data_IF_442310123505
#
_entry.id   IF_442310123505
#
_cell.length_a   1.000
_cell.length_b   1.000
_cell.length_c   1.000
_cell.angle_alpha   90.00
_cell.angle_beta   90.00
_cell.angle_gamma   90.00
#
_symmetry.space_group_name_H-M   'P 1'
#
loop_
_entity.id
_entity.type
_entity.pdbx_description
1 polymer ?
#
# COMPACT_ATOMS: atom_id res chain seq x y z
N UNK A 1 -0.55 30.32 3.31
CA UNK A 1 -1.57 28.77 3.62
C UNK A 1 -0.19 27.83 3.72
N UNK A 2 0.33 26.92 4.69
CA UNK A 2 1.12 25.89 5.05
C UNK A 2 0.19 24.45 4.42
N UNK A 3 0.78 23.87 3.17
CA UNK A 3 0.45 22.86 2.98
C UNK A 3 1.36 21.37 3.50
N UNK A 4 0.12 20.34 3.67
CA UNK A 4 0.44 19.29 4.81
C UNK A 4 1.53 18.50 4.54
N UNK A 5 2.76 18.64 4.51
CA UNK A 5 3.73 17.08 3.99
C UNK A 5 3.53 16.22 5.02
N UNK A 6 3.11 14.90 3.84
CA UNK A 6 2.52 13.72 4.21
C UNK A 6 4.44 12.82 5.34
N UNK A 7 3.90 12.65 6.19
CA UNK A 7 4.39 11.72 7.18
C UNK A 7 4.71 10.28 6.17
N UNK A 8 5.19 9.47 6.92
CA UNK A 8 5.44 8.20 5.92
C UNK A 8 4.57 7.31 5.87
N UNK A 9 3.85 7.12 7.03
CA UNK A 9 2.67 6.73 7.38
C UNK A 9 0.93 7.11 6.84
N UNK A 10 0.74 8.22 6.24
CA UNK A 10 0.27 9.06 5.55
C UNK A 10 0.19 8.76 4.10
N UNK A 11 1.64 8.79 3.39
CA UNK A 11 1.78 8.33 2.10
C UNK A 11 1.30 7.11 1.84
N UNK A 12 1.62 5.95 2.86
CA UNK A 12 0.86 4.82 2.35
C UNK A 12 -0.07 4.34 1.99
N UNK A 13 -1.18 5.60 3.60
CA UNK A 13 -2.39 5.43 3.24
C UNK A 13 -3.20 5.68 1.61
N UNK A 14 -2.14 7.00 1.38
CA UNK A 14 -2.86 7.81 0.29
C UNK A 14 -2.31 6.79 -1.20
N UNK A 15 -1.13 6.00 -1.55
CA UNK A 15 -1.28 4.80 -2.04
C UNK A 15 -1.89 4.08 -1.71
N UNK A 16 -2.70 3.55 -0.79
CA UNK A 16 -3.52 2.57 -0.69
C UNK A 16 -5.31 3.11 -1.49
N UNK A 17 -5.49 3.76 -0.99
CA UNK A 17 -6.45 5.09 -1.56
C UNK A 17 -6.46 5.53 -3.15
N UNK A 18 -5.24 5.42 -3.57
CA UNK A 18 -4.71 5.48 -5.24
C UNK A 18 -4.91 4.43 -5.17
N UNK A 19 -4.25 3.22 -5.38
CA UNK A 19 -4.17 2.00 -6.00
C UNK A 19 -5.86 1.35 -6.02
N UNK A 20 -6.67 1.53 -4.62
CA UNK A 20 -8.00 1.20 -4.09
C UNK A 20 -8.64 1.88 -6.01
N UNK A 21 -9.07 3.64 -6.07
CA UNK A 21 -9.42 3.80 -6.87
C UNK A 21 -8.91 3.52 -8.34
N UNK A 22 -7.93 3.22 -8.84
CA UNK A 22 -7.46 3.01 -10.14
C UNK A 22 -7.78 1.66 -10.29
N UNK A 23 -8.11 0.73 -9.15
CA UNK A 23 -8.69 -0.77 -9.53
C UNK A 23 -10.00 -0.79 -9.45
N UNK A 24 -10.75 0.01 -9.19
CA UNK A 24 -12.56 0.20 -9.41
C UNK A 24 -12.29 1.19 -10.87
N UNK A 25 -11.71 1.53 -11.57
CA UNK A 25 -12.15 2.38 -13.36
C UNK A 25 -10.63 2.65 -13.54
N UNK A 26 -10.67 1.91 -14.32
CA UNK A 26 -9.36 1.63 -15.75
C UNK A 26 -9.79 2.97 -16.28
N UNK A 27 -10.69 3.32 -16.56
CA UNK A 27 -10.08 5.05 -17.25
C UNK A 27 -9.37 5.74 -16.53
N UNK A 28 -9.46 5.66 -15.11
CA UNK A 28 -8.26 6.71 -14.30
C UNK A 28 -7.34 6.72 -14.55
N UNK A 29 -6.62 7.36 -14.66
CA UNK A 29 -4.93 7.72 -14.69
C UNK A 29 -4.43 8.01 -13.56
N UNK A 30 -3.10 7.69 -13.13
CA UNK A 30 -2.40 7.47 -11.94
C UNK A 30 -2.51 9.24 -11.08
N UNK A 31 -2.40 10.23 -12.15
CA UNK A 31 -2.29 11.44 -11.35
C UNK A 31 -3.20 11.95 -10.88
N UNK A 32 -4.46 11.82 -11.68
CA UNK A 32 -5.55 12.09 -11.12
C UNK A 32 -5.87 10.99 -10.00
N UNK A 33 -5.72 9.70 -9.81
CA UNK A 33 -6.40 8.71 -8.43
C UNK A 33 -5.45 9.68 -7.75
N UNK A 34 -3.71 9.33 -6.92
CA UNK A 34 -2.74 10.47 -6.51
C UNK A 34 -3.87 11.95 -5.78
N UNK A 35 -4.28 12.78 -6.72
CA UNK A 35 -5.25 13.83 -6.56
C UNK A 35 -5.75 13.68 -5.70
N UNK A 36 -6.44 12.93 -5.78
CA UNK A 36 -7.92 12.31 -5.45
C UNK A 36 -7.53 11.83 -3.84
N UNK A 37 -6.96 11.22 -4.07
CA UNK A 37 -6.51 10.71 -2.66
C UNK A 37 -6.13 11.42 -1.57
N UNK A 38 -4.99 12.98 -2.33
CA UNK A 38 -4.42 13.27 -1.56
C UNK A 38 -5.38 14.71 -1.23
N UNK A 39 -6.16 15.03 -1.76
CA UNK A 39 -7.72 15.78 -1.42
C UNK A 39 -8.59 14.82 -0.50
N UNK A 40 -8.55 13.37 -0.41
CA UNK A 40 -9.56 12.82 0.70
C UNK A 40 -9.24 13.24 2.39
N UNK A 41 -10.11 13.35 2.98
CA UNK A 41 -10.04 13.70 4.19
C UNK A 41 -9.62 15.47 3.92
N UNK A 42 -9.78 16.34 3.12
CA UNK A 42 -9.97 17.63 3.30
C UNK A 42 -11.37 18.06 2.92
N UNK A 43 -11.87 19.24 3.25
CA UNK A 43 -13.44 19.83 2.47
C UNK A 43 -12.61 20.23 0.85
N UNK A 44 -13.79 20.03 0.26
CA UNK A 44 -13.52 20.24 -1.05
C UNK A 44 -13.26 21.54 -1.48
N UNK A 45 -12.72 22.69 -0.87
CA UNK A 45 -12.14 24.42 -1.50
C UNK A 45 -10.99 24.07 -1.41
N UNK A 46 -10.06 23.03 -1.05
CA UNK A 46 -8.58 22.63 -1.13
C UNK A 46 -8.12 22.62 -2.99
N UNK A 47 -7.57 23.13 -3.19
CA UNK A 47 -6.72 23.34 -4.43
C UNK A 47 -5.79 22.33 -4.50
N UNK A 48 -5.11 21.44 -5.07
CA UNK A 48 -3.95 20.89 -4.61
C UNK A 48 -2.63 21.67 -5.53
N UNK A 49 -3.11 22.90 -6.06
CA UNK A 49 -1.91 23.71 -6.70
C UNK A 49 -1.14 24.73 -5.45
N UNK A 50 0.18 24.20 -5.17
CA UNK A 50 1.29 24.56 -4.50
C UNK A 50 1.52 23.18 -3.43
N UNK A 51 0.92 22.09 -3.32
CA UNK A 51 0.90 21.07 -2.63
C UNK A 51 2.66 20.60 -3.14
N UNK A 52 3.53 20.28 -2.11
CA UNK A 52 4.80 19.29 -2.51
C UNK A 52 4.48 18.27 -3.23
N UNK A 53 5.76 17.80 -4.30
CA UNK A 53 5.66 16.70 -4.77
C UNK A 53 5.81 15.53 -3.71
N UNK A 54 5.43 14.26 -3.70
CA UNK A 54 5.75 12.86 -3.09
C UNK A 54 5.92 12.43 -3.55
N UNK A 55 7.39 11.96 -4.09
CA UNK A 55 7.98 11.27 -4.61
C UNK A 55 7.70 9.90 -4.41
N UNK A 56 7.47 9.43 -3.14
CA UNK A 56 7.65 8.21 -2.36
C UNK A 56 5.95 7.68 -2.70
N UNK A 57 5.04 8.70 -2.75
CA UNK A 57 3.57 8.22 -3.13
C UNK A 57 3.63 7.79 -4.50
N UNK A 58 4.11 8.36 -5.58
CA UNK A 58 3.80 8.12 -6.92
C UNK A 58 5.13 6.53 -6.82
N UNK A 59 6.22 6.49 -6.25
CA UNK A 59 6.99 4.94 -6.15
C UNK A 59 6.13 3.94 -5.62
N UNK A 60 5.12 4.23 -4.60
CA UNK A 60 4.61 3.38 -3.89
C UNK A 60 3.53 2.82 -4.99
N UNK A 61 2.64 3.53 -5.71
CA UNK A 61 1.70 3.48 -6.39
C UNK A 61 2.10 2.64 -7.71
N UNK A 62 3.15 3.96 -8.76
CA UNK A 62 3.39 2.34 -9.86
C UNK A 62 4.29 1.78 -9.67
N UNK A 63 4.85 1.21 -8.67
CA UNK A 63 5.66 0.09 -8.29
C UNK A 63 4.68 -0.79 -8.09
N UNK A 64 3.44 -0.73 -7.27
CA UNK A 64 2.94 -1.74 -7.01
C UNK A 64 1.99 -2.40 -8.36
N UNK A 65 1.88 -1.12 -9.29
CA UNK A 65 0.75 -1.43 -10.36
C UNK A 65 1.91 -1.94 -11.29
N UNK A 66 2.99 -1.74 -11.59
CA UNK A 66 3.90 -2.35 -12.68
C UNK A 66 4.84 -3.80 -12.15
N UNK A 67 4.99 -4.02 -10.94
CA UNK A 67 5.04 -5.19 -10.26
C UNK A 67 3.90 -6.49 -9.46
N UNK A 68 2.58 -5.88 -10.02
CA UNK A 68 1.55 -6.88 -9.26
C UNK A 68 2.16 -7.91 -9.23
N UNK A 69 2.36 -8.54 -10.77
CA UNK A 69 2.96 -10.31 -11.04
C UNK A 69 3.82 -10.32 -9.88
N UNK A 70 5.23 -10.11 -10.24
CA UNK A 70 5.59 -10.81 -8.97
C UNK A 70 5.76 -10.42 -7.56
N UNK A 71 5.12 -9.25 -7.55
CA UNK A 71 4.30 -9.07 -6.22
C UNK A 71 3.15 -10.28 -5.29
N UNK A 72 2.19 -10.60 -6.35
CA UNK A 72 1.56 -11.26 -5.82
C UNK A 72 2.32 -12.89 -6.06
N UNK A 73 3.16 -13.61 -6.74
CA UNK A 73 3.89 -14.28 -6.92
C UNK A 73 4.23 -14.90 -5.23
N UNK A 74 5.22 -13.82 -4.83
CA UNK A 74 5.26 -13.63 -3.24
C UNK A 74 4.54 -14.04 -2.53
N UNK A 75 2.82 -13.27 -2.84
CA UNK A 75 2.08 -13.35 -1.67
C UNK A 75 1.48 -14.51 -1.87
N UNK A 76 1.25 -15.47 -2.63
CA UNK A 76 0.25 -16.98 -3.06
C UNK A 76 1.03 -17.90 -2.37
N UNK A 77 1.98 -18.41 -1.87
CA UNK A 77 2.65 -19.13 -1.51
C UNK A 77 1.91 -19.06 0.42
N UNK A 78 1.60 -18.14 0.51
CA UNK A 78 1.13 -18.09 2.20
C UNK A 78 -0.09 -17.46 2.55
N UNK A 79 -1.06 -18.10 1.58
CA UNK A 79 -2.83 -17.52 1.76
C UNK A 79 -3.33 -18.68 1.94
N UNK A 80 -2.65 -19.38 2.26
CA UNK A 80 -2.91 -21.42 2.67
C UNK A 80 -4.13 -21.62 2.24
N UNK A 81 -5.11 -21.44 2.87
CA UNK A 81 -6.47 -21.84 1.53
C UNK A 81 -7.73 -20.74 0.88
N UNK A 82 -6.87 -19.64 0.97
CA UNK A 82 -7.23 -18.54 0.31
C UNK A 82 -6.89 -18.28 -0.74
N UNK A 83 -7.20 -17.67 -1.72
CA UNK A 83 -6.71 -17.02 -3.29
C UNK A 83 -6.62 -15.59 -3.43
N UNK A 84 -5.87 -14.72 -3.89
CA UNK A 84 -5.70 -13.15 -3.96
C UNK A 84 -7.34 -12.96 -4.08
N UNK A 85 -7.90 -13.66 -5.36
CA UNK A 85 -9.33 -12.80 -5.66
C UNK A 85 -10.43 -13.13 -4.88
N UNK A 86 -9.88 -13.78 -3.77
CA UNK A 86 -10.96 -14.23 -3.21
C UNK A 86 -11.19 -12.79 -1.75
N UNK A 87 -10.01 -12.61 -1.46
CA UNK A 87 -9.34 -11.59 -0.28
C UNK A 87 -10.58 -10.37 -0.72
N UNK A 88 -10.84 -9.34 0.82
CA UNK A 88 -10.86 -7.79 0.42
C UNK A 88 -9.97 -7.34 -0.77
N UNK A 89 -10.49 -6.35 -1.29
CA UNK A 89 -9.37 -5.84 -2.17
C UNK A 89 -8.39 -4.73 -1.42
N UNK A 90 -9.14 -4.27 -0.18
CA UNK A 90 -7.97 -3.47 0.62
C UNK A 90 -6.93 -4.79 1.44
N UNK A 91 -7.41 -5.46 1.58
CA UNK A 91 -6.74 -6.99 1.81
C UNK A 91 -5.44 -6.89 1.20
N UNK A 92 -5.66 -7.51 -0.03
CA UNK A 92 -4.87 -7.40 -1.28
C UNK A 92 -3.67 -5.83 -1.37
N UNK A 93 -4.48 -4.83 -1.46
CA UNK A 93 -3.74 -3.67 -1.54
C UNK A 93 -2.58 -3.38 -0.21
N UNK A 94 -2.72 -3.63 0.85
CA UNK A 94 -1.84 -3.26 1.87
C UNK A 94 -1.09 -4.49 1.90
N UNK A 95 -1.09 -5.74 1.56
CA UNK A 95 -0.51 -6.99 1.18
C UNK A 95 0.55 -6.38 -0.03
N UNK A 96 -0.03 -5.94 -0.96
CA UNK A 96 0.92 -5.86 -1.98
C UNK A 96 1.84 -4.44 -2.04
N UNK A 97 1.07 -3.49 -1.04
CA UNK A 97 2.04 -2.06 -0.50
C UNK A 97 2.89 -2.69 0.23
N UNK A 98 2.68 -3.88 1.62
CA UNK A 98 4.63 -3.74 2.52
C UNK A 98 4.90 -4.93 1.01
N UNK A 99 5.04 -6.05 0.45
CA UNK A 99 5.76 -6.94 -0.32
C UNK A 99 6.33 -6.26 -1.07
N UNK A 100 5.70 -5.11 -1.92
CA UNK A 100 6.49 -4.02 -2.89
C UNK A 100 7.55 -3.03 -2.12
N UNK A 101 7.37 -2.66 -1.16
CA UNK A 101 8.17 -2.41 -0.16
C UNK A 101 9.56 -2.78 0.11
N UNK A 102 9.06 -3.96 0.82
CA UNK A 102 10.30 -5.56 1.15
C UNK A 102 11.38 -5.63 -0.34
N UNK A 103 10.36 -5.64 -1.42
CA UNK A 103 11.12 -6.44 -2.18
C UNK A 103 11.92 -5.79 -3.54
N UNK A 104 11.29 -4.09 -3.48
CA UNK A 104 11.95 -3.22 -4.45
C UNK A 104 12.62 -1.82 -3.97
N UNK A 105 12.03 -1.45 -2.53
CA UNK A 105 12.86 -0.33 -1.65
C UNK A 105 14.18 -1.03 -1.10
N UNK A 106 14.64 -0.24 -0.56
CA UNK A 106 16.28 -0.20 -0.34
C UNK A 106 16.15 -0.47 1.04
N UNK A 107 16.50 -1.85 1.91
CA UNK A 107 16.10 -2.09 3.09
C UNK A 107 16.80 -1.17 3.76
N UNK A 108 17.94 -0.21 3.52
CA UNK A 108 18.62 0.43 4.47
C UNK A 108 17.28 2.19 4.36
N UNK A 109 16.57 1.83 3.77
CA UNK A 109 15.37 2.90 3.41
C UNK A 109 14.44 2.69 4.32
N UNK A 110 13.87 1.23 4.15
CA UNK A 110 12.61 0.71 4.69
C UNK A 110 12.82 -0.85 5.13
N UNK A 111 13.16 -1.28 5.84
CA UNK A 111 13.37 -2.35 6.61
C UNK A 111 11.86 -3.14 6.36
N UNK A 112 12.30 -4.32 5.70
CA UNK A 112 11.08 -5.24 5.90
C UNK A 112 10.52 -5.50 7.41
N UNK A 113 10.92 -4.87 8.06
CA UNK A 113 10.03 -5.44 9.35
C UNK A 113 8.87 -4.05 9.98
N UNK A 114 9.82 -2.61 8.90
CA UNK A 114 8.75 -1.60 9.15
C UNK A 114 7.76 -1.71 8.37
N UNK A 115 8.24 -2.28 6.83
CA UNK A 115 7.07 -2.36 5.81
C UNK A 115 5.92 -3.27 6.74
N UNK A 116 6.48 -4.43 7.23
CA UNK A 116 5.36 -5.29 7.80
C UNK A 116 4.33 -4.42 9.06
N UNK A 117 4.95 -3.96 9.94
CA UNK A 117 4.40 -2.86 11.02
C UNK A 117 3.37 -1.77 10.51
N UNK A 118 3.58 -1.12 9.13
CA UNK A 118 2.56 -0.19 8.51
C UNK A 118 2.01 -0.81 8.13
N UNK A 119 1.62 -2.07 7.68
CA UNK A 119 0.86 -2.65 6.62
C UNK A 119 -0.55 -3.29 8.08
N UNK A 120 0.18 -3.55 9.44
CA UNK A 120 -0.69 -4.13 10.31
C UNK A 120 -1.13 -2.82 10.63
N UNK A 121 -1.01 -1.37 11.04
CA UNK A 121 -1.07 -0.02 11.37
C UNK A 121 -2.56 0.76 10.39
N UNK A 122 -1.73 0.61 8.93
CA UNK A 122 -2.79 0.16 8.17
C UNK A 122 -4.33 -0.93 7.59
N UNK A 123 -3.62 -1.79 8.15
CA UNK A 123 -5.58 -3.00 8.53
C UNK A 123 -5.74 -2.63 9.72
N UNK A 124 -5.42 -2.04 10.74
CA UNK A 124 -6.69 -1.39 11.51
C UNK A 124 -7.06 -0.50 11.69
N UNK A 125 -6.56 0.64 10.44
CA UNK A 125 -7.68 1.76 9.98
C UNK A 125 -8.13 1.07 8.84
N UNK A 126 -8.29 0.09 8.31
CA UNK A 126 -9.33 -0.06 7.01
C UNK A 126 -10.06 -1.13 6.70
N UNK A 127 -9.49 -2.29 7.91
CA UNK A 127 -9.90 -3.29 7.95
C UNK A 127 -10.32 -4.22 9.60
N UNK A 128 -10.93 -5.21 9.39
CA UNK A 128 -11.33 -5.68 10.57
C UNK A 128 -10.84 -6.55 11.28
N UNK A 129 -10.62 -7.12 12.21
CA UNK A 129 -9.26 -7.50 13.05
C UNK A 129 -9.20 -8.68 13.08
N UNK A 130 -10.06 -9.11 11.96
CA UNK A 130 -9.67 -10.76 11.61
C UNK A 130 -8.92 -10.73 10.15
N UNK A 131 -8.72 -9.67 9.76
CA UNK A 131 -8.32 -9.29 8.23
C UNK A 131 -6.64 -8.75 8.74
N UNK A 132 -6.80 -7.72 9.49
CA UNK A 132 -5.51 -7.42 10.40
C UNK A 132 -4.62 -8.45 10.89
N UNK A 133 -5.34 -9.67 11.58
CA UNK A 133 -4.40 -11.03 11.90
C UNK A 133 -3.90 -11.45 11.00
N UNK A 134 -4.56 -11.61 10.02
CA UNK A 134 -4.67 -12.73 8.92
C UNK A 134 -3.32 -11.91 7.94
N UNK A 135 -3.28 -10.60 8.02
CA UNK A 135 -1.98 -9.80 6.65
C UNK A 135 -1.24 -9.96 7.70
N UNK A 136 -0.70 -9.88 9.03
CA UNK A 136 0.17 -10.34 9.86
C UNK A 136 0.79 -11.73 9.49
N UNK A 137 -0.48 -12.53 9.81
CA UNK A 137 0.37 -14.14 9.77
C UNK A 137 0.73 -13.94 7.79
N UNK A 138 0.15 -13.47 6.94
CA UNK A 138 1.08 -13.65 5.98
C UNK A 138 2.42 -13.15 5.53
N UNK A 139 2.50 -11.41 5.96
CA UNK A 139 3.42 -10.85 6.08
C UNK A 139 4.96 -11.53 6.75
N UNK A 140 4.60 -11.99 8.09
CA UNK A 140 5.21 -12.72 8.98
C UNK A 140 6.13 -13.73 8.58
N UNK A 141 5.49 -14.72 7.98
CA UNK A 141 5.37 -16.20 7.12
C UNK A 141 6.58 -15.75 6.22
N UNK A 142 6.39 -14.72 5.34
CA UNK A 142 6.92 -14.10 4.29
C UNK A 142 8.41 -14.49 4.52
N UNK A 143 8.46 -12.89 5.30
CA UNK A 143 9.56 -12.57 6.05
C UNK A 143 10.57 -13.24 6.51
N UNK A 144 10.29 -14.55 7.13
CA UNK A 144 10.68 -15.28 7.67
C UNK A 144 11.70 -16.28 6.96
N UNK A 145 11.07 -16.69 5.78
CA UNK A 145 11.49 -17.56 4.75
C UNK A 145 11.97 -16.66 3.79
N UNK A 146 12.27 -15.12 3.71
CA UNK A 146 13.22 -14.41 2.71
C UNK A 146 14.12 -14.16 3.65
N UNK A 147 14.57 -14.41 5.21
CA UNK A 147 15.92 -14.31 6.05
C UNK A 147 16.07 -15.57 6.17
N UNK A 148 16.05 -17.37 5.43
CA UNK A 148 16.53 -18.01 5.52
C UNK A 148 16.16 -18.59 3.86
N UNK A 149 16.84 -18.56 3.31
CA UNK A 149 16.79 -19.40 1.95
C UNK A 149 17.24 -20.15 1.51
#
# INVERSE_FOLDING_TARGET
MTFPTLNRHQVREKALQAIFQLKSNDELDIDTAIEMARLSGYEKQHDTDGWPEEPYLYRLVEGVLTNQDPINEKIRPYLKKWTLERLPRTDVIILQLAVFEMLFVDEADVPSRVALNEAIELAKEYCDDSSRKFINGVLSNLMTHTENP
#
